data_IF_880868579893
#
_entry.id   IF_880868579893
#
_cell.length_a   1.000
_cell.length_b   1.000
_cell.length_c   1.000
_cell.angle_alpha   90.00
_cell.angle_beta   90.00
_cell.angle_gamma   90.00
#
_symmetry.space_group_name_H-M   'P 1'
#
loop_
_entity.id
_entity.type
_entity.pdbx_description
1 polymer ?
#
# COMPACT_ATOMS: atom_id res chain seq x y z
N UNK A 1 -17.34 41.72 59.17
CA UNK A 1 -18.19 40.85 58.15
C UNK A 1 -17.20 39.88 57.45
N UNK A 2 -17.07 38.98 57.20
CA UNK A 2 -16.41 37.76 56.39
C UNK A 2 -17.20 37.15 55.51
N UNK A 3 -16.97 37.06 54.26
CA UNK A 3 -17.91 36.09 53.16
C UNK A 3 -16.38 35.64 52.38
N UNK A 4 -16.24 33.65 53.03
CA UNK A 4 -17.23 32.76 52.03
C UNK A 4 -17.46 33.02 50.81
N UNK A 5 -17.15 31.92 49.88
CA UNK A 5 -16.87 30.82 49.89
C UNK A 5 -16.73 30.77 48.05
N UNK A 6 -15.29 29.98 47.93
CA UNK A 6 -14.98 29.01 47.35
C UNK A 6 -15.52 28.39 45.87
N UNK A 7 -14.89 27.91 45.09
CA UNK A 7 -14.96 27.19 43.98
C UNK A 7 -14.50 28.03 42.31
N UNK A 8 -13.08 27.66 41.83
CA UNK A 8 -13.07 28.31 40.76
C UNK A 8 -11.44 27.48 40.65
N UNK A 9 -12.00 26.38 40.81
CA UNK A 9 -10.35 25.22 40.68
C UNK A 9 -10.32 24.09 40.07
N UNK A 10 -11.63 23.48 39.30
CA UNK A 10 -11.87 22.52 38.33
C UNK A 10 -11.58 22.87 36.67
N UNK A 11 -11.13 23.45 36.07
CA UNK A 11 -11.03 23.05 34.79
C UNK A 11 -10.22 23.01 33.94
N UNK A 12 -9.35 22.33 34.47
CA UNK A 12 -8.02 22.16 33.35
C UNK A 12 -7.57 21.08 33.41
N UNK A 13 -8.85 19.81 33.17
CA UNK A 13 -8.43 18.58 32.64
C UNK A 13 -7.66 18.36 31.30
N UNK A 14 -6.58 18.54 30.88
CA UNK A 14 -5.62 18.93 29.88
C UNK A 14 -6.17 17.96 28.72
N UNK A 15 -6.96 17.81 27.87
CA UNK A 15 -7.36 17.32 26.76
C UNK A 15 -6.29 17.17 25.64
N UNK A 16 -5.13 16.36 26.42
CA UNK A 16 -4.04 16.01 25.70
C UNK A 16 -3.99 15.02 24.71
N UNK A 17 -5.39 14.80 24.32
CA UNK A 17 -5.56 13.78 23.21
C UNK A 17 -4.85 14.42 21.61
N UNK A 18 -3.70 13.91 21.94
CA UNK A 18 -2.32 14.21 20.55
C UNK A 18 -3.43 12.70 19.35
N UNK A 19 -4.33 13.54 19.00
CA UNK A 19 -4.71 12.53 17.86
C UNK A 19 -3.45 12.70 16.97
N UNK A 20 -2.91 10.73 16.76
CA UNK A 20 -2.09 10.28 15.83
C UNK A 20 -2.71 10.35 14.27
N UNK A 21 -2.79 11.65 13.73
CA UNK A 21 -3.16 12.36 12.18
C UNK A 21 -2.15 10.85 11.62
N UNK A 22 -2.42 9.80 11.54
CA UNK A 22 -1.76 9.34 10.43
C UNK A 22 -2.10 10.52 9.02
N UNK A 23 -1.15 10.42 8.46
CA UNK A 23 -0.66 11.43 6.58
C UNK A 23 -0.98 9.93 5.88
N UNK A 24 -2.79 9.82 5.54
CA UNK A 24 -2.61 9.33 4.31
C UNK A 24 -1.96 9.68 3.04
N UNK A 25 -0.97 9.06 2.93
CA UNK A 25 -0.16 9.72 1.61
C UNK A 25 -1.06 8.74 0.75
N UNK A 26 -1.56 9.35 -0.07
CA UNK A 26 -2.12 8.48 -1.32
C UNK A 26 -1.24 7.93 -1.82
N UNK A 27 -1.32 6.91 -2.50
CA UNK A 27 -0.28 6.51 -4.09
C UNK A 27 -0.64 7.10 -5.13
N UNK A 28 0.16 7.55 -5.68
CA UNK A 28 -0.01 8.13 -7.06
C UNK A 28 0.12 7.50 -7.67
N UNK A 29 -0.32 7.26 -9.04
CA UNK A 29 -0.20 6.44 -10.29
C UNK A 29 1.35 6.37 -10.84
N UNK A 30 1.99 7.50 -10.76
CA UNK A 30 3.36 7.42 -11.07
C UNK A 30 4.57 6.76 -10.23
N UNK A 31 3.74 6.78 -8.95
CA UNK A 31 4.90 5.75 -8.16
C UNK A 31 4.89 4.73 -8.29
N UNK A 32 4.23 4.16 -8.99
CA UNK A 32 3.91 2.48 -9.10
C UNK A 32 4.02 1.85 -10.74
N UNK A 33 4.68 0.94 -10.93
CA UNK A 33 4.87 0.58 -12.12
C UNK A 33 4.84 -1.12 -12.03
N UNK A 34 3.71 -1.51 -13.13
CA UNK A 34 3.60 -3.26 -12.54
C UNK A 34 4.58 -3.58 -13.72
N UNK A 35 4.76 -5.09 -13.46
CA UNK A 35 5.63 -6.32 -14.72
C UNK A 35 4.95 -7.42 -14.40
N UNK A 36 4.95 -8.22 -15.07
CA UNK A 36 4.09 -9.77 -15.11
C UNK A 36 5.48 -10.71 -15.77
N UNK A 37 5.74 -11.72 -14.92
CA UNK A 37 6.76 -12.74 -15.38
C UNK A 37 6.66 -13.78 -15.13
N UNK A 38 6.99 -14.90 -16.23
CA UNK A 38 6.74 -16.24 -16.26
C UNK A 38 7.33 -16.70 -14.92
N UNK A 39 6.53 -18.11 -14.28
CA UNK A 39 7.50 -18.50 -13.04
C UNK A 39 9.35 -19.01 -13.79
N UNK A 40 8.89 -19.67 -15.01
CA UNK A 40 10.01 -20.00 -15.46
C UNK A 40 11.41 -18.97 -15.65
N UNK A 41 11.10 -17.92 -16.18
CA UNK A 41 11.74 -16.73 -16.58
C UNK A 41 11.82 -16.68 -17.48
N UNK A 42 11.21 -17.03 -18.43
CA UNK A 42 11.06 -17.44 -19.79
C UNK A 42 10.98 -16.24 -20.36
N UNK A 43 9.25 -15.26 -20.21
CA UNK A 43 9.29 -14.28 -20.59
C UNK A 43 8.86 -13.01 -19.19
N UNK A 44 8.58 -11.47 -20.00
CA UNK A 44 8.40 -10.54 -18.88
C UNK A 44 7.69 -9.47 -19.26
N UNK A 45 6.26 -9.33 -19.24
CA UNK A 45 5.60 -8.62 -19.99
C UNK A 45 5.87 -7.57 -19.38
N UNK A 46 5.80 -5.95 -19.84
CA UNK A 46 5.36 -4.89 -19.27
C UNK A 46 4.06 -4.12 -19.36
N UNK A 47 3.35 -3.95 -18.15
CA UNK A 47 2.16 -3.58 -17.69
C UNK A 47 1.79 -1.72 -18.11
N UNK A 48 0.12 -1.76 -18.65
CA UNK A 48 0.22 -0.37 -18.38
C UNK A 48 -0.98 -0.61 -17.24
N UNK A 49 -1.20 0.36 -16.23
CA UNK A 49 -1.76 0.65 -15.30
C UNK A 49 -3.15 2.07 -14.79
N UNK A 50 -3.77 2.12 -14.75
CA UNK A 50 -4.38 3.40 -14.00
C UNK A 50 -5.04 3.10 -12.65
N UNK A 51 -5.36 4.19 -12.06
CA UNK A 51 -5.89 4.05 -10.78
C UNK A 51 -8.03 4.28 -10.84
N UNK A 52 -7.92 3.10 -10.90
CA UNK A 52 -9.27 2.93 -10.51
C UNK A 52 -10.33 3.42 -10.06
N UNK A 53 -10.23 3.75 -8.90
CA UNK A 53 -11.10 4.03 -7.74
C UNK A 53 -9.66 4.92 -6.51
N UNK A 54 -9.61 5.79 -6.59
CA UNK A 54 -9.08 6.47 -5.30
C UNK A 54 -8.73 6.15 -3.91
N UNK A 55 -10.24 5.69 -3.80
CA UNK A 55 -10.26 5.36 -2.26
C UNK A 55 -10.40 4.37 -1.82
N UNK A 56 -10.22 3.64 -2.71
CA UNK A 56 -10.13 1.95 -3.08
C UNK A 56 -9.01 1.71 -2.94
N UNK A 57 -7.81 2.02 -3.33
CA UNK A 57 -6.45 2.01 -3.90
C UNK A 57 -6.43 0.54 -4.66
N UNK A 58 -7.56 1.10 -5.23
CA UNK A 58 -7.24 -0.23 -6.99
C UNK A 58 -7.25 0.14 -8.14
N UNK A 59 -5.99 -0.68 -8.59
CA UNK A 59 -5.58 -0.24 -9.85
C UNK A 59 -6.13 -1.04 -10.73
N UNK A 60 -5.95 -0.76 -12.12
CA UNK A 60 -6.90 -2.03 -13.29
C UNK A 60 -5.33 -1.70 -13.93
N UNK A 61 -4.81 -3.17 -14.20
CA UNK A 61 -3.56 -3.81 -14.80
C UNK A 61 -3.92 -4.45 -15.75
N UNK A 62 -2.89 -4.08 -16.92
CA UNK A 62 -3.33 -4.66 -18.37
C UNK A 62 -1.64 -5.19 -18.87
N UNK A 63 -0.98 -6.62 -18.77
CA UNK A 63 0.28 -6.97 -19.25
C UNK A 63 -0.01 -7.14 -20.77
N UNK A 64 1.33 -6.91 -21.11
CA UNK A 64 1.06 -7.52 -23.03
C UNK A 64 -0.29 -6.90 -23.83
N UNK A 65 -0.37 -6.04 -23.21
CA UNK A 65 -1.37 -5.33 -24.08
C UNK A 65 -1.10 -4.81 -25.78
N UNK A 66 -1.80 -5.14 -26.96
CA UNK A 66 -1.62 -5.75 -28.12
C UNK A 66 -1.06 -7.03 -28.75
N UNK A 67 -0.41 -7.95 -27.74
CA UNK A 67 -0.19 -9.45 -27.80
C UNK A 67 -1.01 -10.49 -27.72
N UNK A 68 -0.98 -11.40 -28.06
CA UNK A 68 -1.62 -12.86 -27.60
C UNK A 68 -1.53 -12.70 -25.96
N UNK A 69 -0.69 -12.73 -25.12
CA UNK A 69 -0.62 -12.76 -23.83
C UNK A 69 -1.19 -11.38 -22.74
N UNK A 70 -2.34 -10.72 -23.46
CA UNK A 70 -3.27 -9.83 -22.68
C UNK A 70 -3.28 -10.79 -21.05
N UNK A 71 -3.00 -10.52 -20.45
CA UNK A 71 -3.43 -10.24 -19.21
C UNK A 71 -3.95 -9.74 -18.42
N UNK A 72 -4.79 -9.51 -17.44
CA UNK A 72 -6.05 -8.03 -16.95
C UNK A 72 -5.96 -8.58 -15.26
N UNK A 73 -5.61 -7.89 -14.51
CA UNK A 73 -5.46 -8.22 -13.23
C UNK A 73 -6.62 -6.49 -12.54
N UNK A 74 -7.14 -6.95 -11.13
CA UNK A 74 -7.26 -5.93 -10.67
C UNK A 74 -6.16 -5.96 -9.26
N UNK A 75 -5.56 -4.75 -9.03
CA UNK A 75 -4.55 -4.81 -8.01
C UNK A 75 -4.87 -3.67 -7.01
N UNK A 76 -5.22 -4.31 -5.73
CA UNK A 76 -5.20 -3.38 -4.48
C UNK A 76 -4.14 -2.97 -3.98
N UNK A 77 -3.48 -1.84 -3.91
CA UNK A 77 -1.90 -1.32 -3.60
C UNK A 77 -1.90 -0.25 -2.90
N UNK A 78 -1.98 -0.83 -1.54
CA UNK A 78 -2.05 0.35 -0.46
C UNK A 78 -0.42 0.43 0.07
N UNK A 79 0.57 2.15 0.29
CA UNK A 79 1.26 1.65 1.09
C UNK A 79 0.67 3.13 2.11
N UNK A 80 0.77 3.16 3.03
CA UNK A 80 1.19 4.13 4.59
C UNK A 80 2.10 4.27 4.88
N UNK A 81 2.71 5.38 5.33
CA UNK A 81 3.70 5.79 6.45
C UNK A 81 3.47 5.83 7.47
N UNK A 82 3.92 5.25 8.95
CA UNK A 82 3.60 5.34 10.69
C UNK A 82 4.66 5.99 11.23
N UNK A 83 4.58 7.53 11.24
CA UNK A 83 5.80 7.92 12.08
C UNK A 83 5.62 7.06 13.57
N UNK A 84 6.29 6.87 14.42
CA UNK A 84 6.85 6.81 15.76
C UNK A 84 7.55 7.85 16.39
N UNK A 85 7.26 9.43 16.48
CA UNK A 85 8.15 10.12 16.69
C UNK A 85 8.44 9.78 18.12
N UNK A 86 7.84 9.00 19.11
CA UNK A 86 8.29 8.50 20.27
C UNK A 86 9.61 7.65 20.71
N UNK A 87 9.41 6.82 19.79
CA UNK A 87 10.30 5.70 19.38
C UNK A 87 11.65 6.21 18.51
N UNK A 88 11.18 7.59 17.44
CA UNK A 88 12.85 7.86 16.51
C UNK A 88 12.39 6.87 15.77
N UNK A 89 11.16 6.33 15.14
CA UNK A 89 11.12 4.97 13.95
C UNK A 89 10.21 5.46 13.14
N UNK A 90 10.48 4.96 12.30
CA UNK A 90 9.52 5.22 10.83
C UNK A 90 9.41 3.56 10.38
N UNK A 91 8.01 3.39 10.01
CA UNK A 91 7.72 2.07 9.38
C UNK A 91 6.51 2.22 8.26
N UNK A 92 6.96 1.60 7.35
CA UNK A 92 6.05 0.90 6.14
C UNK A 92 5.05 0.23 5.66
N UNK A 93 3.55 0.27 6.25
CA UNK A 93 2.98 -0.57 5.93
C UNK A 93 2.55 -0.95 4.30
N UNK A 94 2.35 -1.63 4.03
CA UNK A 94 2.26 -1.95 2.54
C UNK A 94 1.25 -3.31 2.29
N UNK A 95 -0.07 -2.81 1.97
CA UNK A 95 -0.93 -3.98 1.25
C UNK A 95 -1.10 -4.20 0.12
N UNK A 96 -0.66 -5.33 -0.88
CA UNK A 96 -0.58 -5.57 -2.07
C UNK A 96 -1.46 -6.95 -2.17
N UNK A 97 -2.09 -6.84 -2.75
CA UNK A 97 -4.02 -7.71 -3.13
C UNK A 97 -3.75 -7.61 -4.88
N UNK A 98 -3.67 -8.72 -5.85
CA UNK A 98 -4.01 -8.79 -6.85
C UNK A 98 -4.98 -9.74 -6.62
N UNK A 99 -6.05 -9.23 -7.93
CA UNK A 99 -7.29 -10.26 -8.30
C UNK A 99 -6.89 -10.59 -9.75
N UNK A 100 -6.87 -12.09 -10.24
CA UNK A 100 -7.32 -12.47 -11.99
C UNK A 100 -8.27 -12.26 -12.27
N UNK A 101 -8.88 -11.17 -13.54
CA UNK A 101 -9.51 -11.06 -14.21
C UNK A 101 -9.95 -12.54 -15.29
N UNK A 102 -9.08 -12.86 -15.81
CA UNK A 102 -9.10 -13.83 -16.40
C UNK A 102 -9.43 -14.90 -16.75
N UNK A 103 -9.56 -15.55 -15.48
CA UNK A 103 -9.26 -16.83 -15.04
C UNK A 103 -10.53 -17.48 -13.96
N UNK A 104 -11.66 -18.11 -14.70
CA UNK A 104 -12.93 -18.57 -14.21
C UNK A 104 -13.22 -18.52 -12.67
N UNK A 105 -13.99 -18.14 -11.91
CA UNK A 105 -14.06 -18.03 -10.73
C UNK A 105 -13.84 -19.13 -9.37
N UNK A 106 -13.00 -20.30 -9.96
CA UNK A 106 -12.88 -21.38 -8.69
C UNK A 106 -11.96 -20.45 -7.98
N UNK A 107 -12.16 -19.43 -7.17
CA UNK A 107 -11.41 -18.48 -6.67
C UNK A 107 -10.15 -19.34 -5.84
N UNK A 108 -9.16 -18.76 -6.09
CA UNK A 108 -7.74 -18.85 -6.07
C UNK A 108 -6.92 -17.14 -5.44
N UNK A 109 -7.41 -16.79 -4.18
CA UNK A 109 -6.88 -16.05 -3.69
C UNK A 109 -5.41 -16.36 -2.78
N UNK A 110 -4.33 -15.32 -3.65
CA UNK A 110 -2.87 -15.10 -3.26
C UNK A 110 -2.89 -13.78 -2.15
N UNK A 111 -2.34 -14.34 -1.26
CA UNK A 111 -1.90 -13.00 -0.50
C UNK A 111 -0.86 -13.24 0.18
N UNK A 112 0.04 -11.86 0.17
CA UNK A 112 1.06 -11.48 0.88
C UNK A 112 1.30 -10.26 1.50
N UNK A 113 1.87 -10.28 2.41
CA UNK A 113 2.42 -8.90 3.41
C UNK A 113 3.50 -9.01 3.98
N UNK A 114 4.16 -7.96 3.53
CA UNK A 114 5.65 -7.56 3.43
C UNK A 114 5.80 -6.54 4.54
N UNK A 115 6.56 -6.19 5.57
CA UNK A 115 6.81 -5.27 6.94
C UNK A 115 7.96 -4.88 6.51
N UNK A 116 8.61 -3.70 6.12
CA UNK A 116 10.32 -3.03 6.15
C UNK A 116 10.12 -2.18 7.25
N UNK A 117 11.24 -2.63 7.68
CA UNK A 117 11.70 -1.81 9.37
C UNK A 117 13.03 -1.39 8.89
N UNK A 118 12.77 -0.19 8.83
CA UNK A 118 14.15 0.41 8.81
C UNK A 118 15.28 0.80 9.98
N UNK A 119 16.64 0.70 10.22
CA UNK A 119 17.18 1.25 11.24
C UNK A 119 17.37 2.14 11.47
N UNK A 120 17.20 2.51 10.32
CA UNK A 120 17.61 4.41 10.59
C UNK A 120 16.47 5.12 9.60
N UNK A 121 16.44 6.76 9.92
CA UNK A 121 15.63 7.57 9.00
C UNK A 121 16.18 7.43 7.48
N UNK A 122 16.04 6.34 6.85
CA UNK A 122 16.75 6.24 5.27
C UNK A 122 15.06 6.86 4.90
N UNK A 123 15.24 7.57 3.63
CA UNK A 123 13.69 7.81 3.08
C UNK A 123 13.78 6.81 1.73
N UNK A 124 12.51 6.11 1.70
CA UNK A 124 12.38 5.05 1.28
C UNK A 124 12.74 5.17 -0.47
N UNK A 125 13.75 4.72 -1.20
CA UNK A 125 14.32 5.03 -2.10
C UNK A 125 13.15 4.36 -3.54
N UNK A 126 13.37 3.42 -3.14
CA UNK A 126 12.48 1.89 -4.26
C UNK A 126 11.93 0.74 -3.18
N UNK A 127 10.71 0.46 -3.32
CA UNK A 127 10.47 -0.89 -2.96
C UNK A 127 9.96 -1.94 -3.91
N UNK A 128 10.27 -3.04 -3.89
CA UNK A 128 9.49 -4.29 -4.96
C UNK A 128 9.07 -5.31 -4.14
N UNK A 129 7.44 -5.46 -5.11
CA UNK A 129 6.61 -6.30 -4.00
C UNK A 129 6.25 -7.37 -5.58
N UNK A 130 6.47 -9.03 -5.07
CA UNK A 130 5.81 -9.60 -6.01
C UNK A 130 4.95 -10.55 -5.19
N UNK A 131 3.44 -11.05 -6.28
CA UNK A 131 2.73 -12.03 -6.28
C UNK A 131 2.47 -12.90 -6.86
N UNK A 132 2.44 -14.24 -6.91
CA UNK A 132 2.05 -15.22 -7.64
C UNK A 132 0.91 -14.92 -7.83
N UNK A 133 0.54 -15.69 -9.34
CA UNK A 133 -0.48 -15.81 -10.07
C UNK A 133 -0.92 -16.38 -11.08
N UNK A 134 -2.03 -17.27 -11.73
CA UNK A 134 -2.67 -18.04 -12.26
C UNK A 134 -1.61 -19.08 -11.68
N UNK A 135 -2.02 -19.34 -10.35
CA UNK A 135 -1.76 -20.28 -9.37
C UNK A 135 0.33 -20.59 -10.08
N UNK A 136 0.73 -19.91 -9.53
CA UNK A 136 2.50 -19.37 -9.12
C UNK A 136 3.24 -19.95 -10.48
N UNK A 137 2.26 -20.06 -11.42
CA UNK A 137 2.89 -20.19 -12.88
C UNK A 137 3.63 -18.95 -13.43
N UNK A 138 2.87 -18.03 -12.57
CA UNK A 138 3.06 -16.47 -13.05
C UNK A 138 3.15 -15.68 -12.22
N UNK A 139 4.44 -14.38 -12.06
CA UNK A 139 4.64 -13.34 -11.13
C UNK A 139 3.56 -11.91 -11.56
N UNK A 140 2.99 -11.39 -10.84
CA UNK A 140 2.93 -9.72 -10.89
C UNK A 140 3.74 -9.38 -9.69
N UNK A 141 4.14 -8.49 -10.17
CA UNK A 141 5.15 -7.49 -9.39
C UNK A 141 4.74 -5.94 -9.81
N UNK A 142 5.01 -5.33 -8.10
CA UNK A 142 5.02 -3.54 -8.15
C UNK A 142 6.20 -3.29 -7.90
N UNK A 143 6.90 -2.05 -8.57
CA UNK A 143 7.67 -1.66 -8.47
C UNK A 143 6.95 0.01 -7.42
N UNK A 144 7.52 0.41 -6.30
CA UNK A 144 6.87 1.51 -5.48
C UNK A 144 8.19 2.12 -5.35
N UNK A 145 8.19 3.49 -6.30
CA UNK A 145 9.14 4.90 -5.60
C UNK A 145 8.03 6.07 -5.00
N UNK A 146 8.22 6.26 -3.45
CA UNK A 146 7.68 7.22 -3.30
C UNK A 146 8.43 8.45 -3.76
N UNK A 147 7.72 9.87 -4.13
CA UNK A 147 7.58 11.04 -4.35
C UNK A 147 7.99 12.13 -3.03
#
# INVERSE_FOLDING_TARGET
MQMKTLLLSVLFVISSSTSFAAKNQQVHESEVKFSYSSADGEFTLKCTHYLHEPIMHDFDVWCGKGTKYLRTFRVHFLARQHEKPQLGKNSLEVLYWVIDRDQDMTRKFSSGSTWINFKNQSDIERLNFSQGVENDYAFLSVEYTPQ
#
